data_IF_231283129165
#
_entry.id   IF_231283129165
#
_cell.length_a   1.000
_cell.length_b   1.000
_cell.length_c   1.000
_cell.angle_alpha   90.00
_cell.angle_beta   90.00
_cell.angle_gamma   90.00
#
_symmetry.space_group_name_H-M   'P 1'
#
loop_
_entity.id
_entity.type
_entity.pdbx_description
1 polymer ?
#
# COMPACT_ATOMS: atom_id res chain seq x y z
N UNK A 1 2.36 18.96 10.69
CA UNK A 1 2.57 18.85 12.25
C UNK A 1 3.82 18.58 11.84
N UNK A 2 5.09 19.06 12.41
CA UNK A 2 6.52 18.28 12.54
C UNK A 2 6.76 17.70 13.25
N UNK A 3 6.96 15.88 13.14
CA UNK A 3 7.63 14.92 13.81
C UNK A 3 8.80 14.96 14.59
N UNK A 4 9.23 14.49 15.48
CA UNK A 4 10.84 14.39 15.88
C UNK A 4 10.69 12.83 16.41
N UNK A 5 11.95 12.40 16.18
CA UNK A 5 12.06 11.03 16.22
C UNK A 5 13.78 10.91 16.87
N UNK A 6 13.96 9.59 17.17
CA UNK A 6 15.00 9.07 18.16
C UNK A 6 15.36 7.88 17.72
N UNK A 7 16.80 7.58 16.82
CA UNK A 7 16.89 5.93 16.37
C UNK A 7 17.00 5.43 17.72
N UNK A 8 16.36 3.81 17.71
CA UNK A 8 16.03 2.76 18.49
C UNK A 8 17.31 1.92 17.84
N UNK A 9 17.32 2.20 16.85
CA UNK A 9 18.39 0.63 15.75
C UNK A 9 18.78 1.20 14.92
N UNK A 10 20.17 1.76 14.78
CA UNK A 10 20.97 1.98 13.44
C UNK A 10 21.08 1.10 12.25
N UNK A 11 21.19 -0.06 12.68
CA UNK A 11 21.74 -0.75 11.79
C UNK A 11 20.55 -1.00 10.39
N UNK A 12 18.92 -0.79 10.90
CA UNK A 12 17.47 -0.86 10.76
C UNK A 12 17.30 0.15 10.71
N UNK A 13 17.65 1.45 11.12
CA UNK A 13 17.24 2.76 10.69
C UNK A 13 15.86 2.92 11.16
N UNK A 14 15.74 1.83 12.18
CA UNK A 14 14.59 2.30 13.45
C UNK A 14 14.43 2.78 14.55
N UNK A 15 12.83 3.72 14.67
CA UNK A 15 13.27 4.82 15.50
C UNK A 15 12.29 5.02 15.90
N UNK A 16 12.07 5.51 17.00
CA UNK A 16 10.85 6.07 18.20
C UNK A 16 10.28 7.38 17.92
N UNK A 17 9.10 7.55 17.55
CA UNK A 17 8.58 9.04 17.05
C UNK A 17 7.98 9.45 18.29
N UNK A 18 8.03 10.89 18.66
CA UNK A 18 7.58 11.46 19.24
C UNK A 18 6.37 12.39 18.79
N UNK A 19 5.11 12.64 19.28
CA UNK A 19 3.71 12.77 18.65
C UNK A 19 2.95 13.81 19.38
N UNK A 20 4.01 14.65 20.74
CA UNK A 20 3.80 15.37 21.40
C UNK A 20 3.54 16.92 21.16
N UNK A 21 4.19 17.36 19.91
CA UNK A 21 4.52 18.72 19.84
C UNK A 21 4.99 20.04 19.95
N UNK A 22 5.71 19.30 21.53
CA UNK A 22 6.41 20.16 22.45
C UNK A 22 8.23 19.79 21.86
N UNK A 23 8.41 21.21 20.93
CA UNK A 23 9.77 20.76 20.89
C UNK A 23 10.65 21.08 21.20
N UNK A 24 10.89 21.94 22.76
CA UNK A 24 11.69 21.64 23.58
C UNK A 24 11.34 20.42 24.19
N UNK A 25 10.23 20.01 24.46
CA UNK A 25 10.54 18.36 25.38
C UNK A 25 11.10 17.58 24.83
N UNK A 26 10.91 17.41 23.26
CA UNK A 26 11.61 16.47 22.20
C UNK A 26 12.68 16.61 22.09
N UNK A 27 13.69 18.21 22.39
CA UNK A 27 15.20 18.58 22.13
C UNK A 27 15.35 17.60 23.54
N UNK A 28 15.18 17.77 24.92
CA UNK A 28 15.56 17.48 26.19
C UNK A 28 16.00 16.00 26.16
N UNK A 29 14.71 15.26 25.74
CA UNK A 29 14.89 14.06 25.37
C UNK A 29 15.56 12.84 24.44
N UNK A 30 15.89 13.62 23.58
CA UNK A 30 17.06 13.27 22.49
C UNK A 30 16.51 13.03 21.31
N UNK A 31 15.26 13.68 21.02
CA UNK A 31 14.71 13.54 19.62
C UNK A 31 14.84 14.87 18.64
N UNK A 32 14.91 14.61 17.47
CA UNK A 32 15.15 15.42 16.78
C UNK A 32 13.88 15.56 15.44
N UNK A 33 13.97 16.74 14.77
CA UNK A 33 12.86 17.01 13.88
C UNK A 33 13.53 15.94 12.21
N UNK A 34 12.59 15.30 11.71
CA UNK A 34 12.61 14.84 10.61
C UNK A 34 11.36 14.21 10.26
N UNK A 35 11.53 13.59 8.90
CA UNK A 35 10.35 12.46 8.42
C UNK A 35 10.99 11.01 8.65
N UNK A 36 9.22 10.56 8.87
CA UNK A 36 9.49 9.16 9.04
C UNK A 36 8.47 8.45 8.57
N UNK A 37 8.20 7.21 8.77
CA UNK A 37 7.46 6.26 8.11
C UNK A 37 7.21 4.51 8.63
N UNK A 38 5.88 4.31 8.92
CA UNK A 38 5.70 3.44 9.78
C UNK A 38 5.57 2.14 8.48
N UNK A 39 5.92 1.21 9.13
CA UNK A 39 5.23 -0.12 8.51
C UNK A 39 4.21 -0.45 9.24
N UNK A 40 3.10 -0.68 8.10
CA UNK A 40 1.51 -0.92 8.89
C UNK A 40 1.65 -2.52 9.05
N UNK A 41 2.65 -3.12 8.75
CA UNK A 41 2.20 -4.37 8.87
C UNK A 41 2.62 -5.18 10.27
N UNK A 42 4.00 -4.60 11.16
CA UNK A 42 4.53 -4.19 11.92
C UNK A 42 4.47 -3.43 12.98
N UNK A 43 4.12 -2.12 12.59
CA UNK A 43 3.86 -1.13 13.54
C UNK A 43 5.28 0.02 13.87
N UNK A 44 6.39 -0.76 13.13
CA UNK A 44 7.48 0.24 13.32
C UNK A 44 7.94 0.85 12.48
N UNK A 45 8.62 2.07 13.25
CA UNK A 45 9.18 3.18 12.69
C UNK A 45 10.12 3.27 12.72
N UNK A 46 10.22 3.86 11.13
CA UNK A 46 11.65 4.16 10.41
C UNK A 46 11.57 5.33 9.77
N UNK A 47 13.08 5.99 9.71
CA UNK A 47 13.33 6.64 9.01
C UNK A 47 12.96 7.08 7.71
N UNK A 48 12.43 7.82 6.64
CA UNK A 48 11.58 8.19 5.74
C UNK A 48 12.16 7.43 4.80
N UNK A 49 12.27 6.30 3.73
CA UNK A 49 12.78 5.79 2.41
C UNK A 49 13.56 4.97 3.50
N UNK A 50 13.80 4.38 4.76
CA UNK A 50 14.84 3.52 5.11
C UNK A 50 14.31 2.16 5.50
N UNK A 51 13.12 2.38 4.95
CA UNK A 51 12.32 0.86 5.58
C UNK A 51 12.88 -0.36 5.06
N UNK A 52 12.91 -1.47 6.09
CA UNK A 52 13.44 -2.54 5.30
C UNK A 52 12.51 -3.48 4.16
N UNK A 53 13.47 -3.72 3.32
CA UNK A 53 12.38 -4.20 2.32
C UNK A 53 11.35 -5.17 2.32
N UNK A 54 11.85 -6.59 3.30
CA UNK A 54 11.03 -7.40 4.14
C UNK A 54 9.40 -6.90 4.52
N UNK A 55 9.95 -5.48 4.86
CA UNK A 55 8.81 -4.74 5.43
C UNK A 55 7.58 -3.87 4.71
N UNK A 56 8.55 -3.38 3.56
CA UNK A 56 8.07 -2.79 3.25
C UNK A 56 6.85 -3.94 1.80
N UNK A 57 7.38 -4.92 1.65
CA UNK A 57 6.94 -6.59 0.93
C UNK A 57 5.52 -6.43 1.69
N UNK A 58 5.65 -7.07 2.63
CA UNK A 58 4.49 -7.38 3.72
C UNK A 58 3.59 -6.17 3.62
N UNK A 59 4.27 -4.77 3.74
CA UNK A 59 2.73 -3.60 3.38
C UNK A 59 2.05 -3.41 2.02
N UNK A 60 3.20 -3.77 1.09
CA UNK A 60 2.27 -4.14 -0.17
C UNK A 60 1.56 -5.37 -0.46
N UNK A 61 2.08 -6.13 0.17
CA UNK A 61 1.24 -7.92 0.04
C UNK A 61 -0.20 -7.53 0.55
N UNK A 62 -0.20 -6.71 1.69
CA UNK A 62 -1.45 -6.67 2.60
C UNK A 62 -2.01 -5.31 1.70
N UNK A 63 -1.46 -4.53 1.07
CA UNK A 63 -2.39 -3.35 0.76
C UNK A 63 -2.90 -3.98 -1.21
N UNK A 64 -2.09 -5.07 -1.28
CA UNK A 64 -3.01 -5.69 -2.58
C UNK A 64 -3.83 -6.18 -2.28
N UNK A 65 -3.57 -7.25 -1.17
CA UNK A 65 -4.78 -8.30 -0.68
C UNK A 65 -6.20 -7.24 -0.37
N UNK A 66 -5.47 -6.34 0.43
CA UNK A 66 -6.96 -5.23 0.41
C UNK A 66 -7.83 -5.17 -0.53
N UNK A 67 -6.81 -4.52 -1.39
CA UNK A 67 -7.61 -4.25 -3.17
C UNK A 67 -8.20 -5.43 -3.83
N UNK A 68 -7.48 -6.58 -3.64
CA UNK A 68 -8.28 -7.90 -4.13
C UNK A 68 -9.70 -8.14 -3.81
N UNK A 69 -10.07 -7.56 -2.41
CA UNK A 69 -11.20 -8.06 -1.77
C UNK A 69 -12.20 -6.83 -1.89
N UNK A 70 -11.36 -6.09 -2.26
CA UNK A 70 -12.43 -5.13 -2.19
C UNK A 70 -13.08 -4.92 -3.76
N UNK A 71 -12.65 -5.39 -4.71
CA UNK A 71 -13.10 -5.73 -6.14
C UNK A 71 -13.97 -7.15 -6.03
N UNK A 72 -14.07 -7.78 -5.01
CA UNK A 72 -14.72 -9.40 -5.23
C UNK A 72 -16.45 -8.54 -5.65
N UNK A 73 -17.22 -8.27 -4.42
CA UNK A 73 -18.50 -7.54 -5.37
C UNK A 73 -18.86 -7.08 -6.34
N UNK A 74 -17.78 -6.57 -7.43
CA UNK A 74 -18.28 -6.34 -8.17
C UNK A 74 -18.01 -7.84 -9.39
N UNK A 75 -17.08 -8.51 -9.13
CA UNK A 75 -16.91 -10.10 -10.01
C UNK A 75 -18.51 -10.76 -9.67
N UNK A 76 -19.14 -10.62 -8.17
CA UNK A 76 -20.48 -11.32 -7.84
C UNK A 76 -21.62 -10.94 -8.39
N UNK A 77 -21.17 -9.36 -8.33
CA UNK A 77 -22.72 -8.80 -9.40
C UNK A 77 -22.52 -8.79 -10.65
N UNK A 78 -21.48 -8.98 -11.20
CA UNK A 78 -21.63 -8.94 -12.77
C UNK A 78 -21.90 -10.55 -13.44
N UNK A 79 -21.82 -11.63 -12.34
CA UNK A 79 -21.85 -12.99 -12.67
C UNK A 79 -23.20 -13.50 -12.66
N UNK A 80 -23.93 -12.63 -11.35
CA UNK A 80 -25.27 -13.03 -10.92
C UNK A 80 -26.03 -12.44 -11.65
N UNK A 81 -25.55 -10.79 -12.37
CA UNK A 81 -26.90 -10.56 -13.77
C UNK A 81 -26.79 -11.21 -14.88
N UNK A 82 -25.22 -12.02 -14.97
CA UNK A 82 -25.03 -12.72 -16.25
C UNK A 82 -25.96 -14.22 -16.38
N UNK A 83 -26.29 -14.51 -14.66
CA UNK A 83 -26.99 -15.85 -14.51
C UNK A 83 -28.25 -15.34 -14.42
N UNK A 84 -28.67 -14.56 -14.12
CA UNK A 84 -30.22 -13.96 -13.85
C UNK A 84 -30.59 -13.62 -15.30
N UNK A 85 -29.73 -13.43 -16.63
CA UNK A 85 -30.40 -12.60 -17.84
C UNK A 85 -30.46 -11.19 -17.58
N UNK A 86 -29.97 -10.66 -17.41
CA UNK A 86 -30.16 -9.36 -17.03
C UNK A 86 -29.21 -8.44 -17.47
N UNK A 87 -29.19 -7.15 -17.85
CA UNK A 87 -28.47 -6.57 -18.30
C UNK A 87 -27.78 -6.29 -17.16
N UNK A 88 -26.01 -6.18 -17.41
CA UNK A 88 -25.17 -6.10 -16.48
C UNK A 88 -24.49 -4.72 -16.26
N UNK A 89 -24.41 -3.98 -15.21
CA UNK A 89 -23.76 -2.65 -14.57
C UNK A 89 -22.49 -2.67 -15.28
N UNK A 90 -21.41 -3.66 -15.52
CA UNK A 90 -20.65 -3.57 -16.18
C UNK A 90 -20.44 -3.85 -17.37
N UNK A 91 -19.96 -3.38 -18.55
CA UNK A 91 -19.87 -3.87 -19.70
C UNK A 91 -18.94 -5.55 -19.73
N UNK A 92 -18.84 -6.03 -20.73
CA UNK A 92 -18.24 -7.19 -21.04
C UNK A 92 -16.74 -6.74 -20.90
N UNK A 93 -16.40 -5.56 -21.55
CA UNK A 93 -14.81 -4.75 -21.99
C UNK A 93 -14.74 -4.14 -20.27
N UNK A 94 -15.53 -4.11 -19.51
CA UNK A 94 -14.97 -3.19 -17.98
C UNK A 94 -14.55 -4.63 -17.52
N UNK A 95 -15.41 -5.66 -17.59
CA UNK A 95 -15.18 -7.22 -16.51
C UNK A 95 -13.47 -7.39 -17.14
N UNK A 96 -13.59 -7.85 -18.03
CA UNK A 96 -12.30 -8.20 -18.64
C UNK A 96 -11.05 -7.22 -18.03
N UNK A 97 -11.07 -5.87 -18.23
CA UNK A 97 -10.53 -5.46 -17.76
C UNK A 97 -10.05 -5.26 -15.84
N UNK A 98 -11.16 -5.36 -15.40
CA UNK A 98 -11.18 -5.83 -14.28
C UNK A 98 -10.36 -7.18 -13.78
N UNK A 99 -10.77 -8.53 -14.84
CA UNK A 99 -9.79 -9.86 -14.57
C UNK A 99 -8.40 -9.19 -15.07
N UNK A 100 -8.21 -8.61 -15.44
CA UNK A 100 -6.79 -8.04 -16.07
C UNK A 100 -5.88 -7.97 -15.14
N UNK A 101 -6.82 -6.46 -14.56
CA UNK A 101 -6.13 -5.90 -13.28
C UNK A 101 -6.03 -6.79 -11.90
N UNK A 102 -6.99 -7.54 -11.78
CA UNK A 102 -6.98 -8.40 -10.90
C UNK A 102 -5.98 -9.36 -11.01
N UNK A 103 -5.30 -9.93 -12.22
CA UNK A 103 -4.17 -10.59 -12.30
C UNK A 103 -2.70 -9.69 -12.11
N UNK A 104 -2.88 -8.46 -12.42
CA UNK A 104 -1.95 -7.37 -12.16
C UNK A 104 -2.10 -7.64 -10.97
N UNK A 105 -2.66 -7.36 -10.14
CA UNK A 105 -2.67 -7.43 -8.84
C UNK A 105 -1.73 -8.72 -8.28
N UNK A 106 -1.99 -10.20 -8.59
CA UNK A 106 -1.19 -11.17 -8.09
C UNK A 106 0.38 -11.20 -8.76
N UNK A 107 0.25 -10.51 -9.84
CA UNK A 107 1.92 -10.38 -10.04
C UNK A 107 2.96 -9.49 -9.45
N UNK A 108 2.31 -8.69 -9.10
CA UNK A 108 3.17 -7.28 -8.58
C UNK A 108 4.27 -8.26 -7.76
N UNK A 109 4.11 -9.52 -7.35
CA UNK A 109 5.44 -10.01 -6.58
C UNK A 109 5.99 -10.53 -7.64
N UNK A 110 5.87 -10.82 -8.63
CA UNK A 110 7.23 -11.27 -9.68
C UNK A 110 8.10 -10.33 -10.40
N UNK A 111 7.27 -8.87 -9.92
CA UNK A 111 7.81 -7.67 -11.00
C UNK A 111 9.36 -7.68 -10.12
N UNK A 112 10.70 -7.58 -11.00
CA UNK A 112 11.93 -7.55 -10.90
C UNK A 112 12.39 -6.40 -9.67
N UNK A 113 11.88 -5.52 -9.70
CA UNK A 113 12.11 -4.41 -8.75
C UNK A 113 10.93 -4.35 -7.66
N UNK A 114 10.39 -5.63 -7.10
CA UNK A 114 9.55 -5.39 -5.74
C UNK A 114 10.69 -5.60 -4.80
N UNK A 115 9.90 -4.65 -3.73
CA UNK A 115 9.11 -4.15 -3.31
C UNK A 115 9.06 -2.77 -3.60
N UNK A 116 10.42 -2.60 -4.53
CA UNK A 116 10.31 -0.64 -4.72
C UNK A 116 9.09 -0.54 -5.73
N UNK A 117 8.27 -1.18 -5.97
CA UNK A 117 7.22 -0.30 -6.43
C UNK A 117 6.04 0.04 -6.26
N UNK A 118 5.35 0.78 -7.14
CA UNK A 118 4.13 1.41 -6.80
C UNK A 118 3.09 0.82 -7.27
N UNK A 119 1.47 0.44 -6.64
CA UNK A 119 0.52 -0.08 -7.11
C UNK A 119 -0.34 0.38 -8.23
N UNK A 120 -0.01 0.39 -9.70
CA UNK A 120 -1.49 1.39 -9.81
C UNK A 120 -2.89 1.06 -9.47
N UNK A 121 -3.58 2.26 -9.68
CA UNK A 121 -4.98 2.25 -9.31
C UNK A 121 -5.89 1.13 -10.65
N UNK A 122 -6.80 0.89 -10.59
CA UNK A 122 -7.72 0.54 -11.92
C UNK A 122 -7.38 1.65 -13.01
N UNK A 123 -7.91 2.63 -12.42
CA UNK A 123 -7.83 3.79 -13.76
C UNK A 123 -6.43 3.99 -14.10
N UNK A 124 -5.47 3.87 -13.28
CA UNK A 124 -3.78 4.02 -13.74
C UNK A 124 -3.85 2.18 -14.54
N UNK A 125 -4.27 1.45 -14.43
CA UNK A 125 -3.99 0.32 -15.43
C UNK A 125 -4.60 0.20 -16.65
N UNK A 126 -5.29 0.40 -17.16
CA UNK A 126 -6.60 0.59 -18.03
C UNK A 126 -5.79 2.03 -18.72
N UNK A 127 -5.41 2.98 -18.38
CA UNK A 127 -4.88 3.85 -19.33
C UNK A 127 -3.29 3.89 -19.38
N UNK A 128 -2.64 2.59 -19.28
CA UNK A 128 -1.10 2.47 -19.56
C UNK A 128 -1.62 0.96 -19.75
N UNK A 129 -2.74 0.56 -20.36
CA UNK A 129 -2.94 -0.81 -21.23
C UNK A 129 -2.96 -0.22 -22.63
N UNK A 130 -3.52 0.86 -23.00
CA UNK A 130 -3.59 1.15 -24.70
C UNK A 130 -2.40 1.26 -25.07
#
# INVERSE_FOLDING_TARGET
>A
MQLFYKITNEEKNEVQVYFGGREDFAAENGFIPGDVEQCRTSGRWYLKGKMPAEEKAADLRETRDFMLSSLDWRFDRYREQKILGIETTDSEQDFIDLLQYKQYLRDITKDPTFPDIQIKTFEEFKTNKG
#
